data_IF_475393524812
#
_entry.id   IF_475393524812
#
_cell.length_a   1.000
_cell.length_b   1.000
_cell.length_c   1.000
_cell.angle_alpha   90.00
_cell.angle_beta   90.00
_cell.angle_gamma   90.00
#
_symmetry.space_group_name_H-M   'P 1'
#
loop_
_entity.id
_entity.type
_entity.pdbx_description
1 polymer ?
#
# COMPACT_ATOMS: atom_id res chain seq x y z
N UNK A 1 -13.21 7.01 -7.59
CA UNK A 1 -13.64 5.98 -8.21
C UNK A 1 -13.99 6.23 -9.71
N UNK A 2 -13.68 4.68 -10.72
CA UNK A 2 -14.12 4.27 -12.08
C UNK A 2 -15.52 5.53 -12.37
N UNK A 3 -15.89 6.22 -13.48
CA UNK A 3 -17.27 6.32 -13.17
C UNK A 3 -18.64 5.17 -13.32
N UNK A 4 -19.91 5.58 -12.40
CA UNK A 4 -20.98 4.33 -12.23
C UNK A 4 -20.28 3.44 -11.20
N UNK A 5 -19.42 3.55 -10.79
CA UNK A 5 -18.48 2.95 -9.17
C UNK A 5 -18.60 3.31 -7.73
N UNK A 6 -19.16 3.12 -7.16
CA UNK A 6 -19.12 4.09 -5.65
C UNK A 6 -18.17 3.07 -4.46
N UNK A 7 -17.49 4.33 -3.75
CA UNK A 7 -16.43 3.36 -3.06
C UNK A 7 -17.59 2.77 -1.39
N UNK A 8 -16.92 1.52 -1.30
CA UNK A 8 -17.07 0.67 -0.49
C UNK A 8 -16.25 -0.10 0.76
N UNK A 9 -16.45 0.43 1.79
CA UNK A 9 -15.69 0.00 3.37
C UNK A 9 -15.20 -1.44 3.16
N UNK A 10 -13.94 -1.94 3.37
CA UNK A 10 -13.57 -3.14 3.59
C UNK A 10 -14.36 -3.93 4.89
N UNK A 11 -15.28 -4.52 4.55
CA UNK A 11 -16.42 -5.71 5.54
C UNK A 11 -15.74 -6.29 6.30
N UNK A 12 -14.26 -6.91 6.42
CA UNK A 12 -13.50 -7.80 7.62
C UNK A 12 -12.34 -7.30 7.33
N UNK A 13 -11.70 -8.24 8.35
CA UNK A 13 -10.42 -8.91 8.74
C UNK A 13 -10.18 -7.01 9.72
N UNK A 14 -8.51 -6.98 9.65
CA UNK A 14 -8.16 -5.95 10.44
C UNK A 14 -8.36 -4.47 9.26
N UNK A 15 -8.36 -4.24 8.44
CA UNK A 15 -8.99 -3.19 7.80
C UNK A 15 -10.24 -2.91 7.60
N UNK A 16 -11.53 -3.55 8.49
CA UNK A 16 -12.32 -3.45 8.25
C UNK A 16 -13.03 -1.88 8.80
N UNK A 17 -13.98 -0.97 7.40
CA UNK A 17 -14.35 0.51 7.98
C UNK A 17 -12.95 0.98 7.18
N UNK A 18 -12.00 1.00 6.75
CA UNK A 18 -11.15 1.03 5.94
C UNK A 18 -11.61 1.32 4.28
N UNK A 19 -11.65 2.44 3.93
CA UNK A 19 -12.27 3.34 2.32
C UNK A 19 -11.36 3.19 1.55
N UNK A 20 -9.78 3.39 2.32
CA UNK A 20 -8.51 3.49 0.68
C UNK A 20 -7.60 2.93 1.82
N UNK A 21 -7.29 2.13 0.92
CA UNK A 21 -5.21 1.56 1.32
C UNK A 21 -4.07 2.66 0.93
N UNK A 22 -3.84 2.76 1.70
CA UNK A 22 -2.29 3.27 1.11
C UNK A 22 -0.96 2.41 1.39
N UNK A 23 -0.84 2.19 0.31
CA UNK A 23 0.46 0.82 0.09
C UNK A 23 1.80 1.30 -0.01
N UNK A 24 2.89 1.13 0.45
CA UNK A 24 4.10 1.92 0.42
C UNK A 24 5.47 0.86 0.10
N UNK A 25 5.68 0.98 -0.48
CA UNK A 25 6.31 -0.75 -1.64
C UNK A 25 7.76 0.00 -1.76
N UNK A 26 8.34 -0.90 -1.49
CA UNK A 26 9.92 -0.81 -1.29
C UNK A 26 10.16 -2.37 -1.87
N UNK A 27 10.62 -2.46 -3.13
CA UNK A 27 10.56 -3.63 -4.11
C UNK A 27 11.84 -3.97 -4.18
N UNK A 28 13.02 -4.83 -3.03
CA UNK A 28 13.81 -5.29 -3.40
C UNK A 28 14.65 -5.81 -4.51
N UNK A 29 13.76 -6.55 -5.15
CA UNK A 29 13.78 -7.61 -6.25
C UNK A 29 12.34 -7.59 -6.97
N UNK A 30 11.83 -7.38 -8.64
CA UNK A 30 11.23 -7.65 -9.21
C UNK A 30 11.73 -8.73 -10.56
N UNK A 31 11.01 -9.49 -10.57
CA UNK A 31 11.43 -10.58 -11.49
C UNK A 31 9.94 -10.62 -13.39
N UNK A 32 10.89 -10.99 -14.25
CA UNK A 32 9.70 -11.45 -15.26
C UNK A 32 9.47 -12.94 -15.43
N UNK A 33 8.39 -13.61 -16.22
CA UNK A 33 8.32 -15.30 -15.62
C UNK A 33 9.31 -15.75 -15.83
N UNK A 34 9.96 -15.60 -16.42
CA UNK A 34 11.02 -16.55 -16.23
C UNK A 34 11.84 -16.36 -14.83
N UNK A 35 11.87 -15.81 -14.13
CA UNK A 35 12.34 -15.66 -12.49
C UNK A 35 13.70 -14.63 -13.05
N UNK A 36 13.84 -14.00 -14.14
CA UNK A 36 15.38 -13.27 -14.23
C UNK A 36 14.58 -11.86 -13.91
N UNK A 37 15.47 -11.34 -13.33
CA UNK A 37 15.28 -9.14 -13.12
C UNK A 37 15.00 -8.61 -13.48
N UNK A 38 13.93 -7.83 -13.79
CA UNK A 38 14.10 -6.70 -14.92
C UNK A 38 14.73 -5.30 -14.49
N UNK A 39 14.82 -4.97 -15.52
CA UNK A 39 15.13 -3.39 -14.81
C UNK A 39 13.88 -2.50 -14.54
N UNK A 40 14.35 -1.44 -13.50
CA UNK A 40 15.08 -1.56 -12.49
C UNK A 40 14.48 -2.74 -11.63
N UNK A 41 15.53 -3.85 -11.08
CA UNK A 41 15.22 -4.35 -10.68
C UNK A 41 15.05 -4.48 -8.83
N UNK A 42 15.08 -3.20 -8.39
CA UNK A 42 14.31 -1.99 -7.24
C UNK A 42 13.52 -0.76 -7.24
N UNK A 43 12.49 -0.99 -6.98
CA UNK A 43 12.14 0.51 -7.21
C UNK A 43 11.38 0.81 -6.01
N UNK A 44 10.37 2.08 -5.75
CA UNK A 44 9.67 2.29 -4.42
C UNK A 44 8.52 2.62 -5.49
N UNK A 45 7.51 2.58 -4.72
CA UNK A 45 5.87 3.24 -5.41
C UNK A 45 5.38 3.29 -4.12
N UNK A 46 4.11 4.27 -4.25
CA UNK A 46 2.62 4.36 -3.22
C UNK A 46 1.80 3.94 -3.87
N UNK A 47 0.93 2.78 -3.76
CA UNK A 47 -0.24 2.79 -4.32
C UNK A 47 -1.53 3.26 -3.34
N UNK A 48 -2.12 3.48 -3.77
CA UNK A 48 -3.84 3.85 -3.44
C UNK A 48 -4.68 2.76 -3.89
N UNK A 49 -5.34 2.30 -3.56
CA UNK A 49 -6.76 1.24 -3.05
C UNK A 49 -7.87 1.25 -2.39
N UNK A 50 -8.85 1.38 -3.42
CA UNK A 50 -9.95 1.18 -2.71
C UNK A 50 -10.72 -0.05 -2.91
N UNK A 51 -12.00 -0.47 -2.10
CA UNK A 51 -13.05 -1.24 -3.12
C UNK A 51 -14.23 -0.53 -3.27
N UNK A 52 -14.72 -0.68 -4.04
CA UNK A 52 -15.66 -0.19 -5.04
C UNK A 52 -16.83 -1.10 -5.70
N UNK A 53 -18.15 -0.73 -5.44
CA UNK A 53 -19.01 -1.43 -5.98
C UNK A 53 -20.12 -0.90 -6.79
N UNK A 54 -20.70 -1.66 -7.80
CA UNK A 54 -21.16 -1.29 -9.07
C UNK A 54 -22.49 -2.53 -9.22
N UNK A 55 -23.90 -1.99 -8.85
CA UNK A 55 -24.66 -3.09 -8.39
C UNK A 55 -24.55 -3.86 -7.31
N UNK A 56 -24.33 -5.21 -7.37
CA UNK A 56 -23.93 -6.48 -7.16
C UNK A 56 -22.45 -6.44 -7.36
N UNK A 57 -21.71 -6.33 -8.13
CA UNK A 57 -20.47 -6.49 -8.54
C UNK A 57 -19.69 -5.60 -7.22
N UNK A 58 -18.81 -6.16 -6.67
CA UNK A 58 -17.85 -5.27 -5.96
C UNK A 58 -16.35 -5.66 -6.52
N UNK A 59 -15.18 -4.65 -6.85
CA UNK A 59 -14.10 -4.70 -7.26
C UNK A 59 -12.81 -3.86 -6.11
N UNK A 60 -11.78 -4.41 -6.11
CA UNK A 60 -10.34 -3.75 -5.96
C UNK A 60 -10.25 -2.89 -7.30
N UNK A 61 -9.96 -1.53 -6.73
CA UNK A 61 -9.66 -0.24 -7.84
C UNK A 61 -8.07 0.08 -7.07
N UNK A 62 -7.29 -0.28 -8.15
CA UNK A 62 -6.10 0.63 -8.10
C UNK A 62 -6.16 2.51 -8.51
N UNK A 63 -5.97 3.02 -7.61
CA UNK A 63 -6.78 4.75 -7.65
C UNK A 63 -5.76 5.62 -8.36
N UNK A 64 -4.87 5.42 -7.68
CA UNK A 64 -3.61 6.15 -8.19
C UNK A 64 -2.21 5.25 -7.84
N UNK A 65 -1.00 5.84 -8.41
CA UNK A 65 0.33 5.03 -8.21
C UNK A 65 1.37 5.56 -7.99
N UNK A 66 2.17 6.13 -7.42
CA UNK A 66 3.40 7.16 -7.66
C UNK A 66 4.29 6.24 -7.79
N UNK A 67 5.65 6.33 -8.43
CA UNK A 67 6.70 5.24 -8.47
C UNK A 67 7.75 5.93 -8.95
N UNK A 68 8.81 5.46 -8.42
CA UNK A 68 10.34 5.89 -9.27
C UNK A 68 10.45 5.33 -10.61
N UNK A 69 9.84 4.62 -11.00
CA UNK A 69 9.97 3.74 -12.55
C UNK A 69 8.51 3.84 -13.17
N UNK A 70 8.07 4.75 -13.50
CA UNK A 70 6.75 4.72 -14.23
C UNK A 70 6.74 4.57 -15.23
N UNK A 71 7.25 3.71 -16.26
CA UNK A 71 7.62 2.51 -17.48
C UNK A 71 6.92 1.32 -17.15
N UNK A 72 6.92 1.44 -15.57
CA UNK A 72 5.88 0.18 -15.34
C UNK A 72 4.60 0.30 -15.06
N UNK A 73 3.45 1.07 -15.67
CA UNK A 73 2.39 1.25 -14.99
C UNK A 73 1.07 0.14 -15.81
N UNK A 74 0.92 -0.94 -15.00
CA UNK A 74 -0.07 -1.93 -15.91
C UNK A 74 -1.71 -1.19 -15.41
N UNK A 75 -1.55 0.06 -14.86
CA UNK A 75 -3.36 0.30 -14.16
C UNK A 75 -3.63 1.38 -15.02
N UNK A 76 -2.11 2.12 -15.73
CA UNK A 76 -2.52 3.23 -16.70
C UNK A 76 -2.45 4.45 -14.79
N UNK A 77 -2.51 4.22 -14.10
CA UNK A 77 -3.02 5.55 -13.57
C UNK A 77 -1.38 6.12 -12.51
N UNK A 78 -0.70 5.50 -13.12
CA UNK A 78 0.92 5.89 -12.64
C UNK A 78 0.72 7.50 -12.72
N UNK A 79 2.33 7.88 -12.04
CA UNK A 79 2.71 9.02 -12.34
C UNK A 79 4.35 8.97 -11.56
N UNK A 80 5.43 9.56 -11.94
CA UNK A 80 6.43 9.20 -11.54
C UNK A 80 6.64 10.32 -10.16
N UNK A 81 7.66 9.39 -9.38
CA UNK A 81 7.55 10.57 -8.24
C UNK A 81 8.88 10.14 -7.50
N UNK A 82 9.71 11.19 -7.25
CA UNK A 82 10.95 10.88 -6.51
C UNK A 82 10.55 9.96 -5.09
N UNK A 83 10.85 9.54 -4.70
CA UNK A 83 10.55 8.25 -3.31
C UNK A 83 12.11 8.29 -2.44
N UNK A 84 12.14 8.77 -1.18
CA UNK A 84 13.22 7.59 -0.27
C UNK A 84 12.41 7.62 1.05
N UNK A 85 13.00 6.42 1.52
CA UNK A 85 12.88 5.57 2.66
C UNK A 85 14.03 5.81 3.80
N UNK A 86 13.81 6.12 4.98
CA UNK A 86 14.68 5.90 6.19
C UNK A 86 14.15 4.99 6.70
N UNK A 87 14.83 4.01 7.41
CA UNK A 87 14.16 2.93 8.69
C UNK A 87 15.55 2.80 9.45
N UNK A 88 15.08 2.90 10.86
CA UNK A 88 15.84 2.73 11.85
C UNK A 88 15.18 1.93 12.75
N UNK A 89 16.26 0.74 13.42
CA UNK A 89 15.45 -0.73 14.20
C UNK A 89 16.78 -1.00 15.35
N UNK A 90 15.66 -1.11 16.72
CA UNK A 90 16.74 -1.14 17.86
C UNK A 90 16.08 -2.44 18.51
N UNK A 91 16.68 -2.18 19.87
CA UNK A 91 16.31 -3.62 20.54
C UNK A 91 16.94 -4.56 21.15
N UNK A 92 16.48 -5.86 21.77
CA UNK A 92 17.40 -6.27 22.87
C UNK A 92 17.38 -7.87 21.17
N UNK A 93 18.29 -8.62 21.56
CA UNK A 93 18.55 -9.47 20.29
C UNK A 93 17.17 -10.67 20.44
N UNK A 94 16.75 -10.85 21.24
CA UNK A 94 15.33 -11.57 21.62
C UNK A 94 14.60 -11.06 22.09
N UNK A 95 13.32 -10.44 20.98
CA UNK A 95 12.42 -9.97 21.39
C UNK A 95 11.37 -8.77 20.69
N UNK A 96 10.64 -7.93 21.29
CA UNK A 96 10.08 -6.94 20.45
C UNK A 96 11.34 -5.87 19.97
N UNK A 97 11.40 -5.34 18.83
CA UNK A 97 12.17 -4.33 18.34
C UNK A 97 11.22 -2.81 17.87
N UNK A 98 12.10 -1.77 18.31
CA UNK A 98 11.80 -0.50 18.62
C UNK A 98 12.14 -0.22 16.78
N UNK A 99 11.34 0.15 16.17
CA UNK A 99 11.02 0.87 14.35
C UNK A 99 10.93 1.95 14.25
N UNK A 100 11.25 2.96 13.59
CA UNK A 100 11.44 4.28 12.76
C UNK A 100 10.68 3.72 11.24
N UNK A 101 10.28 4.73 10.62
CA UNK A 101 10.26 4.28 9.15
C UNK A 101 9.21 5.72 8.81
N UNK A 102 10.12 6.45 7.52
CA UNK A 102 9.67 7.49 6.97
C UNK A 102 10.04 7.41 5.70
N UNK A 103 9.02 7.83 5.30
CA UNK A 103 9.05 7.56 3.61
C UNK A 103 8.45 8.91 3.02
N UNK A 104 9.31 10.07 2.29
CA UNK A 104 8.93 11.04 1.56
C UNK A 104 8.88 11.08 0.06
N UNK A 105 8.17 11.69 -0.42
CA UNK A 105 7.00 11.30 -1.53
C UNK A 105 6.90 12.93 -2.25
N UNK A 106 7.86 13.12 -3.39
CA UNK A 106 7.86 13.86 -4.01
C UNK A 106 7.31 14.15 -5.45
N UNK A 107 6.77 14.22 -5.85
CA UNK A 107 5.76 14.83 -7.02
C UNK A 107 4.59 15.60 -7.80
N UNK A 108 4.83 16.06 -8.93
CA UNK A 108 3.65 17.22 -9.00
C UNK A 108 4.45 19.00 -8.12
N UNK A 109 5.45 18.89 -7.85
CA UNK A 109 5.72 19.95 -7.20
C UNK A 109 5.67 20.01 -5.87
N UNK A 110 4.66 18.83 -5.07
CA UNK A 110 4.01 18.78 -3.88
C UNK A 110 5.20 17.57 -3.03
N UNK A 111 4.64 17.03 -1.89
CA UNK A 111 5.26 16.20 -0.96
C UNK A 111 4.26 15.58 -0.09
N UNK A 112 4.20 14.13 -0.22
CA UNK A 112 4.00 13.48 0.99
C UNK A 112 4.81 12.81 1.59
N UNK A 113 4.29 12.84 3.27
CA UNK A 113 5.20 12.19 4.15
C UNK A 113 4.53 11.58 5.04
N UNK A 114 4.90 10.34 5.44
CA UNK A 114 4.90 9.13 6.39
C UNK A 114 5.87 9.06 7.54
N UNK A 115 5.85 9.49 8.45
CA UNK A 115 6.52 8.66 9.61
C UNK A 115 5.38 8.13 10.38
N UNK A 116 6.56 6.61 11.00
CA UNK A 116 5.70 5.65 11.61
C UNK A 116 6.93 5.27 12.52
N UNK A 117 6.35 5.55 14.37
CA UNK A 117 7.24 4.56 15.08
C UNK A 117 6.57 3.57 15.41
N UNK A 118 6.87 2.50 15.32
CA UNK A 118 6.54 0.97 16.76
C UNK A 118 7.29 0.31 16.60
N UNK A 119 6.28 -0.71 18.24
CA UNK A 119 7.08 -1.90 18.22
C UNK A 119 6.60 -2.80 17.67
N UNK A 120 7.75 -3.57 16.76
CA UNK A 120 7.16 -4.87 16.37
C UNK A 120 7.73 -6.03 17.06
N UNK A 121 7.29 -7.23 16.94
CA UNK A 121 7.68 -8.64 17.55
C UNK A 121 6.32 -9.90 17.73
N UNK A 122 5.33 -9.18 16.32
CA UNK A 122 4.42 -10.29 16.96
C UNK A 122 3.92 -10.19 15.44
N UNK A 123 4.67 -11.00 14.49
CA UNK A 123 4.96 -11.16 12.82
C UNK A 123 4.14 -12.47 12.68
N UNK A 124 3.68 -12.61 11.46
CA UNK A 124 2.42 -13.86 11.42
C UNK A 124 2.81 -13.97 10.05
N UNK A 125 3.33 -15.49 9.08
CA UNK A 125 2.82 -15.48 7.75
C UNK A 125 1.29 -15.62 7.71
N UNK A 126 1.04 -15.33 6.53
CA UNK A 126 0.22 -15.39 5.80
C UNK A 126 0.22 -15.64 4.39
N UNK A 127 -1.06 -16.40 3.56
CA UNK A 127 -0.88 -16.19 1.72
C UNK A 127 -2.04 -15.91 1.70
N UNK A 128 -2.40 -15.64 0.52
CA UNK A 128 -3.63 -14.78 0.03
C UNK A 128 -3.32 -14.76 -1.91
N UNK A 129 -4.89 -13.97 -2.20
CA UNK A 129 -5.04 -13.84 -3.72
C UNK A 129 -5.72 -12.53 -3.73
N UNK A 130 -5.63 -11.58 -4.19
CA UNK A 130 -6.08 -10.44 -4.78
C UNK A 130 -6.28 -10.30 -6.51
N UNK A 131 -7.34 -9.52 -6.35
CA UNK A 131 -7.62 -9.01 -8.05
C UNK A 131 -7.94 -7.80 -7.88
N UNK A 132 -6.68 -6.85 -8.65
CA UNK A 132 -7.11 -5.58 -8.35
C UNK A 132 -6.95 -4.92 -9.52
N UNK A 133 -8.18 -4.39 -10.09
CA UNK A 133 -8.64 -3.31 -10.88
C UNK A 133 -8.19 -2.41 -11.43
N UNK A 134 -7.66 -1.91 -12.59
CA UNK A 134 -7.28 -0.31 -12.99
C UNK A 134 -8.52 0.08 -12.83
N UNK A 135 -8.17 1.53 -11.75
CA UNK A 135 -9.37 2.75 -12.02
C UNK A 135 -9.84 3.49 -13.29
N UNK A 136 -9.14 3.44 -14.46
CA UNK A 136 -8.70 4.34 -15.18
C UNK A 136 -9.64 3.02 -16.47
N UNK A 137 -9.18 1.66 -16.65
CA UNK A 137 -10.11 0.55 -17.33
C UNK A 137 -10.37 -0.07 -16.45
N UNK A 138 -11.23 -0.22 -15.96
CA UNK A 138 -12.06 -1.21 -15.37
C UNK A 138 -12.12 -2.69 -15.03
N UNK A 139 -12.22 -2.98 -16.29
CA UNK A 139 -12.18 -4.10 -17.19
C UNK A 139 -10.97 -4.96 -17.29
N UNK A 140 -9.69 -4.28 -17.18
CA UNK A 140 -8.09 -4.51 -17.21
C UNK A 140 -8.26 -4.86 -15.36
N UNK A 141 -7.54 -6.26 -15.34
CA UNK A 141 -6.89 -6.81 -13.71
C UNK A 141 -5.96 -7.12 -13.92
N UNK A 142 -5.84 -7.51 -12.54
CA UNK A 142 -3.93 -8.79 -12.41
C UNK A 142 -4.53 -9.60 -11.42
N UNK A 143 -3.51 -10.99 -11.37
CA UNK A 143 -4.27 -12.21 -10.02
C UNK A 143 -2.94 -11.64 -9.43
N UNK A 144 -2.51 -11.31 -8.37
CA UNK A 144 -1.80 -11.58 -7.15
C UNK A 144 -1.54 -12.58 -6.51
N UNK A 145 -1.04 -13.58 -6.75
CA UNK A 145 -0.96 -14.59 -5.28
C UNK A 145 0.50 -13.95 -4.62
N UNK A 146 0.58 -14.07 -3.01
CA UNK A 146 1.36 -13.73 -2.76
C UNK A 146 1.48 -14.07 -1.00
N UNK A 147 2.83 -14.14 -0.53
CA UNK A 147 3.01 -14.63 0.53
C UNK A 147 3.40 -13.64 1.50
N UNK A 148 2.91 -13.40 2.53
CA UNK A 148 3.98 -11.84 3.56
C UNK A 148 3.93 -12.53 4.74
N UNK A 149 4.90 -11.67 5.64
CA UNK A 149 5.16 -11.92 6.79
C UNK A 149 4.88 -10.05 7.48
N UNK A 150 4.11 -10.60 8.25
CA UNK A 150 3.12 -9.39 8.59
C UNK A 150 3.30 -9.04 10.01
N UNK A 151 3.04 -7.63 10.68
CA UNK A 151 3.00 -7.23 11.82
C UNK A 151 1.79 -5.97 12.03
N UNK A 152 0.53 -6.66 12.74
CA UNK A 152 -0.82 -5.31 12.63
C UNK A 152 -0.40 -4.84 13.72
N UNK A 153 0.05 -3.46 13.25
CA UNK A 153 0.45 -2.17 14.35
C UNK A 153 -0.61 -1.79 15.16
N UNK A 154 -2.01 -1.17 14.06
CA UNK A 154 -3.13 -0.76 15.15
C UNK A 154 -4.36 -1.63 14.19
N UNK A 155 -5.20 -1.43 14.70
CA UNK A 155 -6.70 -2.10 14.02
C UNK A 155 -7.81 -1.43 15.19
N UNK A 156 -8.56 -0.61 14.51
CA UNK A 156 -10.20 0.14 16.00
C UNK A 156 -10.72 -0.98 15.03
N UNK A 157 -10.82 -1.75 14.09
CA UNK A 157 -12.10 -2.62 13.54
C UNK A 157 -11.85 -4.08 14.80
N UNK A 158 -10.81 -4.28 15.10
CA UNK A 158 -10.27 -5.68 16.31
C UNK A 158 -9.95 -5.06 17.67
N UNK A 159 -10.15 -3.78 18.20
CA UNK A 159 -9.67 -3.34 19.59
C UNK A 159 -8.00 -3.26 19.70
N UNK A 160 -7.57 -3.48 18.61
CA UNK A 160 -5.96 -3.31 18.55
C UNK A 160 -5.25 -1.45 18.86
N UNK A 161 -5.26 -1.26 20.10
CA UNK A 161 -4.65 0.46 20.16
C UNK A 161 -3.55 0.29 19.21
N UNK A 162 -2.80 1.63 18.71
CA UNK A 162 -1.37 1.90 18.33
C UNK A 162 -0.21 2.19 19.69
N UNK A 163 0.77 1.37 18.82
CA UNK A 163 1.90 1.15 19.84
C UNK A 163 3.34 1.59 19.58
N UNK A 164 3.01 3.02 19.05
CA UNK A 164 3.53 3.70 18.85
C UNK A 164 2.79 5.27 17.91
N UNK A 165 3.60 5.95 17.12
CA UNK A 165 3.45 7.31 16.59
C UNK A 165 2.57 6.75 15.16
N UNK A 166 2.34 7.72 14.42
CA UNK A 166 1.89 7.78 12.90
C UNK A 166 1.43 9.02 12.36
N UNK A 167 1.86 9.47 11.60
CA UNK A 167 1.71 10.92 10.74
C UNK A 167 1.34 10.69 9.47
N UNK A 168 0.73 11.09 8.78
CA UNK A 168 0.66 10.86 7.09
C UNK A 168 0.55 12.68 6.92
N UNK A 169 1.33 13.23 5.96
CA UNK A 169 0.50 14.71 5.09
C UNK A 169 1.12 14.06 4.34
N UNK A 170 0.18 15.56 3.06
CA UNK A 170 0.12 15.44 1.88
C UNK A 170 -0.19 17.30 1.26
N UNK A 171 0.61 17.75 0.15
CA UNK A 171 -0.01 18.69 -0.59
C UNK A 171 0.41 17.91 -1.73
N UNK A 172 0.64 16.82 -2.34
CA UNK A 172 0.59 16.87 -3.36
C UNK A 172 -0.69 16.59 -4.13
N UNK A 173 -0.94 17.72 -5.25
CA UNK A 173 -2.16 18.18 -5.96
C UNK A 173 -3.14 17.19 -6.61
N UNK A 174 -2.44 15.92 -6.94
CA UNK A 174 -2.79 14.70 -7.20
C UNK A 174 -3.54 13.98 -6.48
N UNK A 175 -3.00 14.03 -5.13
CA UNK A 175 -3.14 13.38 -4.37
C UNK A 175 -4.71 14.29 -3.22
N UNK A 176 -5.05 14.91 -3.66
CA UNK A 176 -6.31 15.88 -3.47
C UNK A 176 -7.27 15.10 -3.14
N UNK A 177 -7.88 14.66 -4.35
CA UNK A 177 -9.16 13.57 -4.16
C UNK A 177 -9.56 12.65 -3.01
N UNK A 178 -8.16 12.46 -2.78
CA UNK A 178 -8.02 10.98 -1.63
C UNK A 178 -7.51 11.67 -0.44
N UNK A 179 -6.47 12.61 -0.34
CA UNK A 179 -6.28 12.98 0.89
C UNK A 179 -6.31 14.35 1.21
N UNK A 180 -7.26 15.03 1.93
CA UNK A 180 -8.00 16.37 1.75
C UNK A 180 -7.81 16.76 3.01
N UNK A 181 -6.97 15.48 4.17
CA UNK A 181 -6.80 16.05 5.46
C UNK A 181 -7.85 15.95 6.44
N UNK A 182 -9.23 15.43 5.36
CA UNK A 182 -10.29 15.03 6.86
C UNK A 182 -10.46 13.05 7.51
N UNK A 183 -9.03 12.80 6.49
CA UNK A 183 -8.86 11.00 6.58
C UNK A 183 -8.62 10.32 8.23
N UNK A 184 -9.27 9.60 8.44
CA UNK A 184 -8.27 8.66 9.31
C UNK A 184 -7.80 7.75 9.46
N UNK A 185 -7.08 7.28 10.12
CA UNK A 185 -5.96 5.90 10.42
C UNK A 185 -6.34 4.90 11.10
N UNK A 186 -7.36 4.16 10.53
CA UNK A 186 -7.97 3.18 11.22
C UNK A 186 -6.85 1.88 11.39
N UNK A 187 -5.76 1.63 10.49
CA UNK A 187 -5.35 0.53 10.55
C UNK A 187 -4.07 0.61 9.68
N UNK A 188 -2.85 0.25 10.81
CA UNK A 188 -1.55 -0.55 10.17
C UNK A 188 -1.00 -1.66 10.46
N UNK A 189 0.08 -1.34 9.40
CA UNK A 189 0.20 -3.18 9.37
C UNK A 189 1.78 -2.82 8.57
N UNK A 190 2.61 -3.66 9.05
CA UNK A 190 4.22 -3.42 8.97
C UNK A 190 4.18 -4.93 7.69
N UNK A 191 4.51 -4.71 6.75
CA UNK A 191 4.98 -6.18 5.93
C UNK A 191 6.52 -5.79 5.25
N UNK A 192 7.12 -6.67 6.39
CA UNK A 192 8.75 -6.44 6.20
C UNK A 192 8.88 -7.49 4.56
N UNK A 193 8.68 -8.30 4.46
CA UNK A 193 8.70 -9.20 3.75
C UNK A 193 7.28 -9.72 2.46
N UNK A 194 7.36 -9.45 1.90
CA UNK A 194 6.12 -9.60 0.30
C UNK A 194 6.56 -10.28 -0.83
N UNK A 195 6.60 -11.82 -0.69
CA UNK A 195 6.50 -12.37 -2.20
C UNK A 195 5.49 -12.62 -2.92
N UNK A 196 5.08 -12.42 -4.22
CA UNK A 196 4.19 -12.08 -5.04
C UNK A 196 4.77 -12.40 -6.35
N UNK A 197 3.84 -13.58 -6.98
CA UNK A 197 3.64 -13.54 -8.28
C UNK A 197 2.42 -13.23 -8.96
N UNK A 198 2.87 -12.64 -10.08
CA UNK A 198 1.97 -11.75 -10.75
C UNK A 198 1.51 -12.16 -12.28
N UNK A 199 -0.15 -12.74 -12.30
CA UNK A 199 -0.70 -12.95 -13.85
C UNK A 199 -1.56 -12.15 -14.09
N UNK A 200 -1.91 -12.67 -15.43
CA UNK A 200 -3.25 -11.59 -16.06
C UNK A 200 -4.27 -12.99 -16.40
N UNK A 201 -5.56 -12.68 -16.26
CA UNK A 201 -6.45 -13.56 -16.27
C UNK A 201 -6.73 -14.24 -17.18
#
# INVERSE_FOLDING_TARGET
MPEGWTSLPFGQGPTAGANLLALFIDSGLEMDPEGKPIAAPMRRAVAFAGLAKQGEEVKLFVVKYLTTYPEIDPYGVGSEAEITRSTTQSGAANGPRERSDEWAVRAGGGEMVLSLDYTTGARGWSAGELFPHSAREPEFSRIYRFEQLADLVMSTAIGKPANGAFELTSDIAALAPVLDGSHEVIAVIDVPVYVREVFLP
#
